data_IF_195981955640
#
_entry.id   IF_195981955640
#
_cell.length_a   1.000
_cell.length_b   1.000
_cell.length_c   1.000
_cell.angle_alpha   90.00
_cell.angle_beta   90.00
_cell.angle_gamma   90.00
#
_symmetry.space_group_name_H-M   'P 1'
#
loop_
_entity.id
_entity.type
_entity.pdbx_description
1 polymer ?
#
# COMPACT_ATOMS: atom_id res chain seq x y z
N UNK A 1 7.42 29.48 -12.40
CA UNK A 1 6.24 28.50 -12.69
C UNK A 1 6.55 27.56 -11.68
N UNK A 2 5.81 27.37 -10.31
CA UNK A 2 5.69 25.93 -9.30
C UNK A 2 5.11 25.32 -10.17
N UNK A 3 5.92 24.17 -10.45
CA UNK A 3 5.41 22.56 -11.10
C UNK A 3 4.61 21.96 -9.94
N UNK A 4 3.28 22.00 -10.83
CA UNK A 4 2.51 21.61 -10.08
C UNK A 4 2.76 20.14 -10.23
N UNK A 5 2.99 19.29 -8.77
CA UNK A 5 3.30 17.91 -8.69
C UNK A 5 2.68 17.01 -9.64
N UNK A 6 2.90 16.14 -10.09
CA UNK A 6 2.39 14.70 -10.88
C UNK A 6 1.17 14.29 -10.13
N UNK A 7 0.20 14.06 -10.64
CA UNK A 7 -0.97 13.29 -10.44
C UNK A 7 -0.81 12.31 -9.58
N UNK A 8 -1.51 11.85 -8.26
CA UNK A 8 -1.79 10.62 -7.81
C UNK A 8 -2.82 9.84 -8.97
N UNK A 9 -2.37 8.66 -8.88
CA UNK A 9 -3.72 7.67 -10.08
C UNK A 9 -3.84 6.20 -9.06
N UNK A 10 -5.15 6.08 -8.63
CA UNK A 10 -5.69 4.88 -8.16
C UNK A 10 -6.60 3.89 -9.61
N UNK A 11 -5.90 2.96 -9.34
CA UNK A 11 -6.44 1.61 -10.23
C UNK A 11 -7.26 0.88 -9.26
N UNK A 12 -8.43 1.15 -9.89
CA UNK A 12 -9.29 0.52 -9.19
C UNK A 12 -10.63 -0.51 -9.87
N UNK A 13 -10.33 -1.43 -10.60
CA UNK A 13 -11.21 -1.76 -11.31
C UNK A 13 -12.20 -2.55 -11.10
N UNK A 14 -12.17 -3.54 -9.97
CA UNK A 14 -13.42 -3.57 -9.11
C UNK A 14 -14.35 -2.78 -8.20
N UNK A 15 -13.90 -1.62 -8.14
CA UNK A 15 -14.11 -0.55 -7.24
C UNK A 15 -15.15 -0.41 -6.29
N UNK A 16 -15.61 -0.77 -4.90
CA UNK A 16 -16.21 -1.34 -4.73
C UNK A 16 -17.46 0.20 -4.08
N UNK A 17 -18.73 0.45 -4.49
CA UNK A 17 -19.41 1.57 -4.48
C UNK A 17 -18.96 2.06 -3.06
N UNK A 18 -18.81 1.77 -1.78
CA UNK A 18 -18.52 2.29 -0.65
C UNK A 18 -16.77 3.21 -0.59
N UNK A 19 -16.25 2.70 -1.52
CA UNK A 19 -14.51 3.01 -1.40
C UNK A 19 -14.39 4.18 -1.36
N UNK A 20 -14.84 5.51 -2.12
CA UNK A 20 -15.03 6.94 -1.83
C UNK A 20 -15.43 7.46 -0.43
N UNK A 21 -16.57 6.70 0.26
CA UNK A 21 -16.99 7.08 1.71
C UNK A 21 -16.09 6.63 2.71
N UNK A 22 -15.80 5.24 2.36
CA UNK A 22 -14.52 4.96 3.66
C UNK A 22 -13.34 5.21 3.52
N UNK A 23 -12.76 5.51 2.13
CA UNK A 23 -11.27 6.51 2.30
C UNK A 23 -11.81 7.98 2.40
N UNK A 24 -12.40 8.04 2.41
CA UNK A 24 -13.20 9.68 1.99
C UNK A 24 -11.54 10.89 2.93
N UNK A 25 -11.32 10.88 3.82
CA UNK A 25 -10.03 11.51 4.66
C UNK A 25 -8.96 11.36 4.02
N UNK A 26 -8.64 10.27 3.39
CA UNK A 26 -6.94 9.75 2.31
C UNK A 26 -7.57 10.64 1.06
N UNK A 27 -8.40 10.61 0.41
CA UNK A 27 -8.84 11.20 -0.69
C UNK A 27 -8.88 12.66 -0.72
N UNK A 28 -9.50 13.49 0.06
CA UNK A 28 -9.24 14.53 0.70
C UNK A 28 -8.21 15.08 1.00
N UNK A 29 -7.20 14.41 1.82
CA UNK A 29 -5.88 14.52 1.85
C UNK A 29 -5.02 14.48 0.52
N UNK A 30 -5.30 13.54 -0.77
CA UNK A 30 -4.30 13.69 -1.93
C UNK A 30 -4.81 14.84 -2.16
N UNK A 31 -6.32 15.24 -2.66
CA UNK A 31 -7.07 16.16 -3.39
C UNK A 31 -6.76 17.41 -3.11
N UNK A 32 -6.15 17.83 -1.52
CA UNK A 32 -5.57 19.30 -0.99
C UNK A 32 -4.26 19.65 -1.37
N UNK A 33 -3.59 18.51 -2.37
CA UNK A 33 -2.04 18.69 -2.31
C UNK A 33 -1.84 18.35 -4.06
N UNK A 34 -2.70 17.42 -4.73
CA UNK A 34 -2.53 17.08 -5.96
C UNK A 34 -3.52 16.79 -6.75
N UNK A 35 -3.49 16.78 -8.09
CA UNK A 35 -4.88 15.79 -8.50
C UNK A 35 -4.85 14.47 -8.42
N UNK A 36 -5.88 13.95 -8.21
CA UNK A 36 -6.31 12.66 -7.71
C UNK A 36 -6.78 12.23 -9.25
N UNK A 37 -6.62 10.84 -10.18
CA UNK A 37 -7.02 10.50 -10.85
C UNK A 37 -7.44 9.13 -10.45
N UNK A 38 -8.45 8.46 -11.03
CA UNK A 38 -9.17 6.87 -10.63
C UNK A 38 -9.57 6.39 -11.79
N UNK A 39 -9.67 5.64 -12.40
CA UNK A 39 -9.67 4.62 -13.23
C UNK A 39 -10.19 2.80 -12.92
N UNK A 40 -11.59 2.82 -13.76
CA UNK A 40 -12.59 1.15 -12.90
C UNK A 40 -12.00 0.46 -14.29
N UNK A 41 -11.33 0.41 -15.38
CA UNK A 41 -11.07 -0.01 -16.59
C UNK A 41 -9.79 -0.03 -16.85
N UNK A 42 -9.37 -1.21 -17.81
CA UNK A 42 -8.18 -1.66 -17.83
C UNK A 42 -7.44 -0.39 -19.00
N UNK A 43 -8.47 -0.40 -20.20
CA UNK A 43 -8.03 0.53 -21.28
C UNK A 43 -7.35 2.18 -20.60
N UNK A 44 -8.42 2.49 -19.49
CA UNK A 44 -7.65 3.70 -18.74
C UNK A 44 -7.00 3.90 -17.87
N UNK A 45 -6.35 2.59 -17.64
CA UNK A 45 -5.45 2.69 -16.71
C UNK A 45 -4.32 2.52 -17.52
N UNK A 46 -4.44 1.63 -18.55
CA UNK A 46 -3.05 1.95 -19.66
C UNK A 46 -2.65 3.26 -20.04
N UNK A 47 -3.50 4.13 -20.23
CA UNK A 47 -3.61 5.01 -20.60
C UNK A 47 -2.82 5.99 -19.68
N UNK A 48 -4.00 6.00 -18.55
CA UNK A 48 -3.11 6.84 -17.69
C UNK A 48 -1.62 7.14 -17.07
N UNK A 49 -1.08 5.29 -16.77
CA UNK A 49 0.32 5.05 -16.73
C UNK A 49 0.89 5.51 -17.81
N UNK A 50 0.85 5.57 -19.27
CA UNK A 50 1.30 6.29 -20.42
C UNK A 50 1.32 7.26 -20.18
N UNK A 51 0.91 8.49 -19.79
CA UNK A 51 0.94 9.79 -19.63
C UNK A 51 2.40 10.38 -19.30
N UNK A 52 2.54 11.80 -19.90
CA UNK A 52 4.04 12.14 -19.77
C UNK A 52 3.72 13.70 -18.74
N UNK A 53 3.92 14.17 -17.83
CA UNK A 53 4.65 13.44 -17.15
C UNK A 53 3.51 12.14 -16.43
N UNK A 54 4.76 11.63 -16.04
CA UNK A 54 3.55 9.94 -15.51
C UNK A 54 3.10 10.49 -14.45
N UNK A 55 2.23 9.68 -13.50
CA UNK A 55 2.14 10.09 -12.21
C UNK A 55 2.76 10.13 -11.46
N UNK A 56 2.69 10.83 -10.20
CA UNK A 56 3.60 10.38 -9.05
C UNK A 56 3.50 9.58 -8.00
N UNK A 57 2.36 8.86 -8.34
CA UNK A 57 2.27 7.40 -7.41
C UNK A 57 0.85 7.25 -7.70
N UNK A 58 0.82 5.42 -8.02
CA UNK A 58 0.07 5.23 -8.27
C UNK A 58 -0.09 3.86 -6.76
N UNK A 59 -1.96 4.14 -6.75
CA UNK A 59 -2.81 3.25 -5.76
C UNK A 59 -3.18 2.15 -6.95
N UNK A 60 -3.25 0.95 -5.89
CA UNK A 60 -3.96 -0.65 -6.62
C UNK A 60 -4.62 -0.35 -5.08
N UNK A 61 -6.04 -0.39 -5.49
CA UNK A 61 -7.33 -0.15 -4.84
C UNK A 61 -7.84 -1.68 -4.31
N UNK A 62 -7.67 -1.82 -5.16
CA UNK A 62 -8.61 -3.56 -4.90
C UNK A 62 -7.72 -4.90 -5.44
N UNK A 63 -8.12 -6.07 -6.27
CA UNK A 63 -7.74 -7.18 -5.76
C UNK A 63 -7.06 -7.10 -7.77
N UNK A 64 -8.23 -6.67 -8.67
CA UNK A 64 -8.79 -6.79 -10.45
C UNK A 64 -7.05 -7.17 -10.58
N UNK A 65 -5.82 -6.54 -10.32
CA UNK A 65 -4.88 -6.93 -10.88
C UNK A 65 -4.25 -7.79 -10.25
N UNK A 66 -4.82 -9.11 -9.72
CA UNK A 66 -4.39 -10.36 -9.60
C UNK A 66 -4.92 -11.33 -10.62
N UNK A 67 -6.27 -10.89 -11.28
CA UNK A 67 -6.90 -11.40 -12.22
C UNK A 67 -6.18 -11.60 -13.46
N UNK A 68 -5.89 -12.88 -14.29
CA UNK A 68 -5.53 -12.78 -15.67
C UNK A 68 -5.68 -11.95 -17.07
N UNK A 69 -6.93 -11.54 -16.82
CA UNK A 69 -7.73 -10.22 -17.96
C UNK A 69 -6.67 -9.26 -17.55
N UNK A 70 -6.45 -8.73 -16.83
CA UNK A 70 -5.68 -7.33 -16.06
C UNK A 70 -3.90 -7.78 -16.20
N UNK A 71 -3.62 -8.88 -16.74
CA UNK A 71 -2.60 -9.25 -16.34
C UNK A 71 -1.32 -7.84 -17.31
N UNK A 72 -1.86 -7.39 -18.23
CA UNK A 72 -1.76 -6.08 -19.09
C UNK A 72 -1.80 -5.04 -18.19
N UNK A 73 -2.43 -4.66 -17.32
CA UNK A 73 -2.29 -3.32 -16.63
C UNK A 73 -0.81 -3.79 -15.19
N UNK A 74 -1.59 -4.62 -15.14
CA UNK A 74 -0.10 -5.22 -14.34
C UNK A 74 1.43 -5.63 -14.42
N UNK A 75 1.72 -5.54 -15.95
CA UNK A 75 2.69 -5.03 -16.71
C UNK A 75 2.98 -3.56 -16.56
N UNK A 76 2.14 -2.83 -16.89
CA UNK A 76 2.16 -2.04 -17.30
C UNK A 76 2.57 -0.96 -16.12
N UNK A 77 2.10 -1.47 -14.83
CA UNK A 77 2.71 -1.12 -13.30
C UNK A 77 3.59 -1.76 -13.10
N UNK A 78 4.28 -2.57 -13.39
CA UNK A 78 5.66 -3.35 -13.24
C UNK A 78 6.89 -2.75 -13.92
N UNK A 79 6.63 -1.87 -15.10
CA UNK A 79 7.32 -1.29 -16.35
C UNK A 79 7.65 0.35 -15.48
N UNK A 80 6.42 0.83 -15.19
CA UNK A 80 6.32 2.13 -14.33
C UNK A 80 7.54 2.28 -12.86
N UNK A 81 6.90 0.80 -12.30
CA UNK A 81 7.88 0.54 -10.99
C UNK A 81 9.55 0.94 -11.49
N UNK A 82 9.77 -0.06 -12.35
CA UNK A 82 10.68 -0.21 -13.16
C UNK A 82 11.54 1.28 -13.75
N UNK A 83 10.95 2.36 -13.98
CA UNK A 83 11.37 3.14 -14.51
C UNK A 83 11.28 4.37 -13.23
N UNK A 84 11.44 3.88 -12.22
CA UNK A 84 11.27 4.86 -10.70
C UNK A 84 10.01 5.04 -10.33
N UNK A 85 9.31 5.11 -10.54
CA UNK A 85 7.62 5.40 -10.17
C UNK A 85 7.78 4.05 -8.78
N UNK A 86 6.53 4.56 -8.38
CA UNK A 86 6.25 4.43 -6.83
C UNK A 86 4.74 3.92 -6.84
N UNK A 87 4.71 2.46 -6.44
CA UNK A 87 3.19 1.69 -6.25
C UNK A 87 2.70 1.56 -4.71
N UNK A 88 1.21 1.68 -4.36
CA UNK A 88 1.15 1.29 -3.15
C UNK A 88 -0.39 0.62 -2.86
N UNK A 89 -0.08 -1.02 -2.90
CA UNK A 89 -1.00 -1.70 -3.01
C UNK A 89 -1.41 -1.53 -1.35
N UNK A 90 -3.27 -0.76 -1.35
CA UNK A 90 -4.25 -0.72 -0.02
C UNK A 90 -5.30 -0.94 -0.88
N UNK A 91 -6.21 -0.38 0.47
CA UNK A 91 -7.55 -0.08 0.26
C UNK A 91 -8.18 -1.41 0.58
N UNK A 92 -9.30 -1.86 -0.74
CA UNK A 92 -9.85 -3.47 -0.54
C UNK A 92 -8.90 -4.34 -1.51
N UNK A 93 -7.75 -4.11 -1.58
CA UNK A 93 -7.06 -5.05 -2.14
C UNK A 93 -6.75 -6.74 -0.56
N UNK A 94 -6.58 -5.66 0.14
CA UNK A 94 -5.93 -6.93 1.36
C UNK A 94 -7.58 -7.66 1.69
N UNK A 95 -8.96 -6.92 1.69
CA UNK A 95 -10.02 -7.45 2.12
C UNK A 95 -10.37 -8.64 1.16
N UNK A 96 -10.29 -8.47 -0.14
CA UNK A 96 -10.82 -8.95 -1.60
C UNK A 96 -10.19 -9.87 -2.26
N UNK A 97 -8.61 -9.90 -2.28
CA UNK A 97 -7.63 -10.40 -2.67
C UNK A 97 -7.57 -12.36 -1.84
N UNK A 98 -7.75 -12.95 -2.98
CA UNK A 98 -7.76 -14.36 -2.69
C UNK A 98 -6.16 -14.82 -1.95
N UNK A 99 -6.48 -15.88 -0.39
CA UNK A 99 -5.24 -16.08 -0.23
C UNK A 99 -4.24 -16.43 -1.05
N UNK A 100 -4.27 -17.45 -2.42
CA UNK A 100 -3.30 -18.18 -2.89
C UNK A 100 -3.05 -17.07 -4.21
N UNK A 101 -2.92 -15.89 -4.10
CA UNK A 101 -3.23 -14.91 -5.47
C UNK A 101 -2.37 -13.64 -4.78
N UNK A 102 -2.54 -13.80 -3.35
CA UNK A 102 -0.99 -13.07 -3.01
C UNK A 102 0.15 -13.25 -3.28
N UNK A 103 0.72 -14.45 -3.05
CA UNK A 103 2.14 -14.66 -3.02
C UNK A 103 2.39 -14.38 -4.73
N UNK A 104 2.05 -15.28 -5.79
CA UNK A 104 2.30 -14.96 -6.96
C UNK A 104 2.13 -13.60 -7.84
N UNK A 105 1.03 -13.02 -7.01
CA UNK A 105 1.17 -11.58 -7.71
C UNK A 105 2.67 -10.39 -6.96
N UNK A 106 3.04 -10.83 -5.80
CA UNK A 106 4.04 -10.12 -5.46
C UNK A 106 5.48 -10.79 -6.39
N UNK A 107 5.28 -11.73 -6.10
CA UNK A 107 6.37 -12.93 -6.63
C UNK A 107 6.59 -12.05 -8.34
N UNK A 108 5.28 -11.48 -8.94
CA UNK A 108 5.88 -11.43 -10.50
C UNK A 108 6.44 -9.97 -10.30
N UNK A 109 5.98 -9.28 -9.20
CA UNK A 109 7.31 -8.03 -8.75
C UNK A 109 8.64 -8.09 -8.78
N UNK A 110 8.98 -9.55 -8.14
CA UNK A 110 10.15 -9.82 -7.50
C UNK A 110 10.19 -10.12 -6.19
N UNK A 111 9.05 -9.15 -5.62
CA UNK A 111 9.21 -9.94 -4.06
C UNK A 111 8.94 -11.38 -3.49
N UNK A 112 9.05 -11.49 -2.37
CA UNK A 112 8.96 -12.81 -1.83
C UNK A 112 7.70 -13.44 -1.18
N UNK A 113 6.84 -11.62 -1.08
CA UNK A 113 5.69 -11.62 -0.17
C UNK A 113 4.97 -12.65 -0.44
N UNK A 114 4.43 -12.82 0.55
CA UNK A 114 3.20 -13.99 0.94
C UNK A 114 1.96 -13.05 2.06
N UNK A 115 1.10 -14.25 2.12
CA UNK A 115 -0.03 -14.10 3.12
C UNK A 115 0.35 -14.33 4.09
N UNK A 116 0.40 -13.39 5.31
CA UNK A 116 0.70 -13.23 7.08
C UNK A 116 -0.58 -13.61 7.69
N UNK A 117 -0.38 -13.06 9.02
CA UNK A 117 -1.32 -13.27 10.22
C UNK A 117 -2.79 -12.00 9.43
N UNK A 118 -3.86 -12.60 9.89
CA UNK A 118 -5.50 -11.76 9.79
C UNK A 118 -5.81 -11.54 10.84
N UNK A 119 -4.68 -9.96 11.78
CA UNK A 119 -5.29 -9.60 13.24
C UNK A 119 -5.20 -8.22 13.18
N UNK A 120 -6.00 -7.65 14.40
CA UNK A 120 -5.65 -6.32 14.70
C UNK A 120 -4.70 -6.32 16.14
N UNK A 121 -3.44 -4.93 15.70
CA UNK A 121 -2.81 -4.95 16.75
C UNK A 121 -1.88 -3.73 16.79
N UNK A 122 -1.24 -2.90 17.32
CA UNK A 122 -0.06 -1.76 16.95
C UNK A 122 0.99 -1.94 16.81
N UNK A 123 1.06 -1.54 15.41
CA UNK A 123 2.59 -1.40 14.90
C UNK A 123 3.44 -0.13 14.94
N UNK A 124 4.83 0.02 15.38
CA UNK A 124 5.44 0.75 15.27
C UNK A 124 6.27 1.26 14.18
N UNK A 125 6.40 2.69 13.73
CA UNK A 125 7.49 2.69 12.61
C UNK A 125 8.70 2.22 12.74
N UNK A 126 9.52 1.79 11.99
CA UNK A 126 10.47 1.42 11.93
C UNK A 126 11.33 2.48 11.39
N UNK A 127 12.14 3.54 11.80
CA UNK A 127 12.62 4.80 11.34
C UNK A 127 13.63 4.82 10.51
N UNK A 128 14.63 3.34 10.67
CA UNK A 128 15.75 3.07 9.86
C UNK A 128 15.04 2.79 8.45
N UNK A 129 14.44 2.31 8.55
CA UNK A 129 13.38 1.57 6.73
C UNK A 129 12.54 2.63 6.29
N UNK A 130 12.47 3.63 6.95
CA UNK A 130 11.34 5.16 6.80
C UNK A 130 12.79 5.96 6.02
N UNK A 131 13.94 6.03 7.07
CA UNK A 131 14.83 6.68 6.26
C UNK A 131 15.36 6.66 5.22
N UNK A 132 15.83 5.19 4.98
CA UNK A 132 16.43 4.51 3.59
C UNK A 132 15.08 4.24 2.48
N UNK A 133 13.97 4.83 3.16
CA UNK A 133 13.07 4.89 2.00
C UNK A 133 12.64 6.82 1.33
N UNK A 134 13.84 7.53 2.38
CA UNK A 134 13.43 8.83 2.15
C UNK A 134 11.98 9.27 2.57
N UNK A 135 11.05 8.65 3.33
CA UNK A 135 10.03 9.13 3.97
C UNK A 135 9.91 10.04 5.59
N UNK A 136 9.20 10.87 5.09
CA UNK A 136 9.66 11.76 5.92
C UNK A 136 9.06 11.49 7.80
N UNK A 137 10.05 10.90 8.37
CA UNK A 137 9.35 10.07 9.70
C UNK A 137 9.08 11.32 10.61
N UNK A 138 9.23 12.33 10.32
CA UNK A 138 8.28 13.25 11.53
C UNK A 138 6.94 13.74 11.23
N UNK A 139 6.37 12.88 10.14
CA UNK A 139 5.12 13.36 9.62
C UNK A 139 4.08 11.52 9.91
N UNK A 140 5.01 10.65 9.96
CA UNK A 140 4.40 9.54 10.28
C UNK A 140 4.21 9.46 11.98
N UNK A 141 2.79 8.65 12.60
CA UNK A 141 2.50 7.70 13.34
C UNK A 141 3.66 7.46 13.88
N UNK A 142 4.30 7.45 15.36
CA UNK A 142 5.05 6.77 16.44
C UNK A 142 4.55 5.32 16.15
N UNK A 143 3.03 5.26 16.70
CA UNK A 143 2.45 4.01 16.44
C UNK A 143 1.22 4.46 16.19
N UNK A 144 0.56 3.35 15.83
CA UNK A 144 -0.87 3.03 15.39
C UNK A 144 -1.30 1.73 15.37
N UNK A 145 -2.54 1.07 16.11
CA UNK A 145 -3.53 0.61 16.03
C UNK A 145 -3.87 0.34 14.32
N UNK A 146 -4.14 -0.83 13.56
CA UNK A 146 -4.83 -1.34 12.78
C UNK A 146 -5.25 -2.57 12.46
N UNK A 147 -6.84 -3.11 11.74
CA UNK A 147 -6.65 -4.13 11.22
C UNK A 147 -6.33 -4.46 10.36
N UNK A 148 -5.40 -5.66 10.18
CA UNK A 148 -4.93 -6.08 9.01
C UNK A 148 -4.56 -7.33 8.11
N UNK A 149 -4.40 -7.59 7.02
CA UNK A 149 -4.07 -8.84 6.32
C UNK A 149 -2.17 -8.00 6.37
N UNK A 150 -1.48 -8.80 6.93
CA UNK A 150 -0.12 -8.87 7.22
C UNK A 150 0.32 -9.39 5.74
N UNK A 151 1.44 -9.37 5.22
CA UNK A 151 2.45 -9.95 4.39
C UNK A 151 3.59 -10.57 5.21
N UNK A 152 4.06 -11.96 4.82
CA UNK A 152 5.29 -12.27 5.67
C UNK A 152 6.76 -12.60 4.38
N UNK A 153 7.79 -12.64 4.53
CA UNK A 153 8.73 -12.79 3.95
C UNK A 153 9.29 -11.35 3.40
N UNK A 154 9.01 -10.20 4.45
CA UNK A 154 9.56 -8.79 4.45
C UNK A 154 10.70 -8.89 4.62
N UNK A 155 11.71 -8.33 4.68
CA UNK A 155 12.95 -7.89 5.36
C UNK A 155 12.84 -7.01 6.28
N UNK A 156 13.71 -6.68 7.16
CA UNK A 156 13.28 -5.80 8.17
C UNK A 156 13.95 -4.16 7.74
N UNK A 157 14.48 -4.04 6.52
CA UNK A 157 14.86 -3.07 5.76
C UNK A 157 13.42 -2.63 4.84
N UNK A 158 12.15 -3.22 4.63
CA UNK A 158 11.19 -2.86 3.88
C UNK A 158 10.41 -3.00 5.06
N UNK A 159 10.31 -3.14 6.14
CA UNK A 159 8.97 -3.08 7.02
C UNK A 159 9.02 -1.66 7.52
N UNK A 160 7.97 -0.90 6.65
CA UNK A 160 8.17 0.82 6.96
C UNK A 160 7.11 0.73 8.85
N UNK A 161 6.40 -0.04 9.12
CA UNK A 161 5.90 -0.41 10.38
C UNK A 161 5.97 -1.53 10.78
N UNK A 162 6.36 -2.27 11.83
CA UNK A 162 6.41 -3.50 12.47
C UNK A 162 6.10 -3.53 14.02
N UNK A 163 5.61 -5.00 14.14
CA UNK A 163 5.26 -5.57 15.53
C UNK A 163 6.53 -5.38 16.26
N UNK A 164 6.25 -5.49 17.72
CA UNK A 164 7.64 -5.67 18.80
C UNK A 164 7.18 -6.63 19.46
N UNK A 165 8.01 -6.97 20.39
CA UNK A 165 7.67 -8.27 21.66
C UNK A 165 6.74 -7.37 22.54
N UNK A 166 6.59 -6.22 22.77
CA UNK A 166 5.21 -5.85 23.01
C UNK A 166 3.90 -5.71 22.53
N UNK A 167 3.69 -5.75 21.18
CA UNK A 167 2.84 -6.15 20.06
C UNK A 167 2.12 -7.19 20.90
N UNK A 168 0.60 -6.78 20.69
CA UNK A 168 -0.12 -7.85 21.40
C UNK A 168 -1.97 -7.91 20.62
N UNK A 169 -2.18 -9.40 20.44
CA UNK A 169 -3.52 -9.57 19.77
C UNK A 169 -4.63 -8.56 20.39
N UNK A 170 -5.08 -7.55 19.71
CA UNK A 170 -6.27 -7.00 20.19
C UNK A 170 -7.79 -7.30 19.76
N UNK A 171 -8.37 -8.24 20.19
CA UNK A 171 -9.64 -9.33 19.83
C UNK A 171 -10.50 -8.98 20.98
N UNK A 172 -11.80 -8.63 20.79
CA UNK A 172 -12.58 -9.41 21.63
C UNK A 172 -12.90 -9.92 21.78
N UNK A 173 -12.86 -11.53 21.19
CA UNK A 173 -13.17 -12.74 21.21
C UNK A 173 -12.11 -13.67 21.50
N UNK A 174 -10.71 -13.56 21.28
CA UNK A 174 -9.37 -14.13 21.57
C UNK A 174 -8.73 -13.72 22.61
N UNK A 175 -8.01 -14.42 23.65
CA UNK A 175 -7.24 -13.94 24.66
C UNK A 175 -6.42 -13.35 23.83
N UNK A 176 -5.44 -12.09 24.81
CA UNK A 176 -4.10 -11.32 24.17
C UNK A 176 -3.15 -12.39 24.16
N UNK A 177 -2.87 -12.50 23.10
CA UNK A 177 -1.16 -13.28 22.47
C UNK A 177 -0.37 -12.19 22.35
N UNK A 178 1.01 -12.69 22.07
CA UNK A 178 1.99 -12.06 21.29
C UNK A 178 1.31 -11.87 19.67
N UNK A 179 1.50 -10.88 18.98
CA UNK A 179 1.47 -10.21 17.58
C UNK A 179 2.54 -10.26 16.98
N UNK A 180 3.45 -10.47 17.45
CA UNK A 180 4.69 -10.44 16.89
C UNK A 180 5.37 -11.90 16.13
N UNK A 181 5.45 -11.99 15.28
CA UNK A 181 6.44 -12.88 14.32
C UNK A 181 7.09 -12.08 13.14
N UNK A 182 8.66 -12.97 13.61
CA UNK A 182 9.92 -11.89 12.43
C UNK A 182 9.02 -12.14 10.91
N UNK A 183 9.24 -11.37 10.52
CA UNK A 183 9.39 -11.31 8.99
C UNK A 183 7.55 -10.84 8.35
N UNK A 184 6.98 -10.51 9.24
CA UNK A 184 5.53 -10.05 8.99
C UNK A 184 5.54 -8.78 9.22
N UNK A 185 5.05 -8.07 8.52
CA UNK A 185 3.97 -7.01 8.34
C UNK A 185 2.93 -6.57 7.51
N UNK A 186 2.05 -5.52 8.40
CA UNK A 186 0.83 -4.80 7.76
C UNK A 186 1.38 -3.69 6.84
N UNK A 187 2.82 -3.33 6.62
CA UNK A 187 2.95 -2.15 6.24
C UNK A 187 4.71 -1.94 5.66
N UNK A 188 4.50 -2.69 4.42
CA UNK A 188 6.11 -2.52 3.76
C UNK A 188 6.19 -1.68 2.74
N UNK A 189 7.67 -1.29 2.55
CA UNK A 189 7.51 -0.24 1.48
C UNK A 189 9.28 -0.90 0.54
N UNK A 190 9.29 -1.57 -0.28
CA UNK A 190 10.09 -2.28 -0.96
C UNK A 190 10.16 -1.40 -2.08
N UNK A 191 11.78 -1.57 -2.58
CA UNK A 191 12.83 -0.82 -3.72
C UNK A 191 12.54 -2.16 -4.78
N UNK A 192 11.99 -2.30 -5.45
CA UNK A 192 12.11 -3.13 -6.85
C UNK A 192 12.08 -1.98 -8.26
N UNK A 193 13.58 -2.43 -9.05
CA UNK A 193 14.27 -1.92 -9.37
C UNK A 193 14.71 -0.79 -9.56
N UNK A 194 14.00 0.44 -10.07
CA UNK A 194 14.76 1.88 -9.73
C UNK A 194 13.69 2.83 -8.77
N UNK A 195 12.50 1.66 -9.27
CA UNK A 195 11.12 2.78 -8.24
C UNK A 195 10.79 1.44 -6.75
N UNK A 196 9.81 1.71 -6.45
CA UNK A 196 9.44 1.43 -5.16
C UNK A 196 8.08 0.29 -4.93
N UNK A 197 7.85 -0.36 -4.28
CA UNK A 197 6.19 -1.47 -4.12
C UNK A 197 5.77 -1.58 -2.19
N UNK A 198 4.85 -0.61 -2.12
CA UNK A 198 4.23 -0.32 -0.87
C UNK A 198 3.24 -1.26 -0.78
N UNK A 199 2.93 -1.52 0.33
CA UNK A 199 1.51 -2.31 0.69
C UNK A 199 1.09 -1.75 1.83
N UNK A 200 0.14 -1.97 2.05
CA UNK A 200 -0.82 -1.20 3.35
C UNK A 200 -2.19 -1.95 3.44
N UNK A 201 -2.07 -3.11 4.38
CA UNK A 201 -2.97 -4.29 4.84
C UNK A 201 -4.02 -3.87 5.36
N UNK A 202 -4.04 -2.82 5.68
CA UNK A 202 -5.82 -2.00 6.85
C UNK A 202 -7.04 -2.54 5.76
N UNK A 203 -7.78 -3.40 6.37
CA UNK A 203 -8.91 -3.50 6.08
C UNK A 203 -10.05 -2.37 6.61
N UNK A 204 -10.07 -1.69 7.38
CA UNK A 204 -10.75 -1.19 8.08
C UNK A 204 -10.74 0.66 7.55
N UNK A 205 -9.72 1.44 7.02
CA UNK A 205 -9.58 2.61 6.45
C UNK A 205 -9.04 2.95 7.98
N UNK A 206 -8.04 2.90 9.02
CA UNK A 206 -7.54 3.46 10.19
C UNK A 206 -6.98 4.68 9.62
N UNK A 207 -7.62 5.73 10.55
CA UNK A 207 -6.30 6.73 10.38
C UNK A 207 -4.92 6.68 10.42
N UNK A 208 -4.46 6.41 10.91
CA UNK A 208 -2.71 6.16 10.87
C UNK A 208 -2.33 5.43 9.30
N UNK A 209 -3.12 4.51 8.80
CA UNK A 209 -2.81 4.06 7.34
C UNK A 209 -2.70 5.25 6.38
N UNK A 210 -3.83 6.16 6.61
CA UNK A 210 -3.93 7.26 5.88
C UNK A 210 -2.64 8.19 5.76
N UNK A 211 -2.29 8.69 6.64
CA UNK A 211 -1.04 8.92 7.00
C UNK A 211 0.09 8.36 6.36
N UNK A 212 0.14 7.50 6.51
CA UNK A 212 1.07 6.61 5.99
C UNK A 212 0.82 6.79 4.42
N UNK A 213 -0.04 6.44 3.47
CA UNK A 213 -0.22 6.73 2.01
C UNK A 213 -0.34 8.15 1.55
N UNK A 214 0.00 9.15 2.61
CA UNK A 214 -0.05 10.52 2.36
C UNK A 214 1.44 10.37 2.54
N UNK A 215 2.11 9.89 3.45
CA UNK A 215 3.64 10.30 3.68
C UNK A 215 4.23 9.76 2.14
N UNK A 216 4.10 8.29 2.05
CA UNK A 216 4.60 7.38 0.92
C UNK A 216 4.36 8.13 -0.62
N UNK A 217 2.83 8.99 -0.51
CA UNK A 217 2.72 9.82 -1.81
C UNK A 217 3.52 10.60 -1.55
N UNK A 218 4.60 11.35 -0.33
CA UNK A 218 5.02 12.72 -0.60
C UNK A 218 4.54 13.98 -0.30
N UNK A 219 2.99 13.31 0.40
CA UNK A 219 1.95 14.91 0.48
C UNK A 219 1.62 15.47 2.07
N UNK A 220 2.71 15.14 2.91
CA UNK A 220 2.74 15.57 4.45
C UNK A 220 4.55 16.85 4.62
#
# INVERSE_FOLDING_TARGET
MATTMAPVLAISIKNQPWFDEMFAPLLTGIKSKTEFQQTEDATSALRLLSQRPPPSTVLITDQALTLPENAAVWTAVLNYVAGGGTVIIMGFFPSFVLPDDIKPFFTRAGLPWARGAYQRTTLTVNTAAAAAAGVNIQKLPQSYSQKAVYVTNVSDEDMLYKTDDNSVLESLVFTSGSAHVPGETAVALSKVGAGRIGYVGDVNAEAGSHVVVLAICGLL
#
